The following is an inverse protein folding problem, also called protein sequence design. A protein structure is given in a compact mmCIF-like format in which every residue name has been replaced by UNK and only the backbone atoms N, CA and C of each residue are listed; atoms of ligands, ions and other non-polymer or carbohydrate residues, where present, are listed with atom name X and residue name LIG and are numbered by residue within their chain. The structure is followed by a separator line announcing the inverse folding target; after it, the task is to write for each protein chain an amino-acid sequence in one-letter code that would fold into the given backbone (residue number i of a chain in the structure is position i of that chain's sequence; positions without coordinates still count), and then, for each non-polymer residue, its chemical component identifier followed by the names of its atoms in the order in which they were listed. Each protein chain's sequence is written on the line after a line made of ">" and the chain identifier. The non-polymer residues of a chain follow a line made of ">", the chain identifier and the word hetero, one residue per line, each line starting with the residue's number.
data_IF_998227723389
#
_entry.id   IF_998227723389
#
_cell.length_a   1.000
_cell.length_b   1.000
_cell.length_c   1.000
_cell.angle_alpha   90.00
_cell.angle_beta   90.00
_cell.angle_gamma   90.00
#
_symmetry.space_group_name_H-M   'P 1'
#
loop_
_entity.id
_entity.type
_entity.pdbx_description
1 polymer ?
#
# COMPACT_ATOMS: atom_id res chain seq x y z
N UNK A 1 -5.85 21.59 -3.44
CA UNK A 1 -5.24 20.34 -3.80
C UNK A 1 -4.30 19.91 -3.16
N UNK A 2 -3.84 19.14 -2.07
CA UNK A 2 -2.68 18.58 -1.90
C UNK A 2 -1.69 18.26 -2.59
N UNK A 3 -0.45 18.51 -2.74
CA UNK A 3 0.46 18.20 -3.19
C UNK A 3 1.21 16.78 -2.58
N UNK A 4 0.77 15.56 -3.17
CA UNK A 4 1.75 14.70 -2.45
C UNK A 4 3.12 15.00 -2.98
N UNK A 5 4.06 14.95 -2.05
CA UNK A 5 5.62 15.01 -1.98
C UNK A 5 6.43 14.45 -2.72
N UNK A 6 5.34 13.72 -4.30
CA UNK A 6 6.46 13.06 -5.01
C UNK A 6 7.17 14.15 -6.45
N UNK A 7 6.53 15.29 -6.01
CA UNK A 7 6.72 15.80 -7.35
C UNK A 7 7.64 17.03 -7.26
N UNK A 8 8.43 16.92 -8.39
CA UNK A 8 9.91 17.60 -8.20
C UNK A 8 9.33 19.16 -9.26
N UNK A 9 9.36 20.33 -8.17
CA UNK A 9 8.96 21.64 -8.75
C UNK A 9 10.37 21.97 -9.59
N UNK A 10 10.55 21.89 -10.81
CA UNK A 10 11.83 22.41 -11.19
C UNK A 10 11.43 24.28 -11.95
N UNK A 11 11.94 25.17 -11.44
CA UNK A 11 11.99 26.53 -12.21
C UNK A 11 12.79 26.00 -13.75
N UNK A 12 11.80 27.30 -14.36
CA UNK A 12 12.45 27.08 -15.54
C UNK A 12 12.13 28.16 -16.46
N UNK A 13 13.13 28.42 -17.92
CA UNK A 13 12.73 30.52 -18.17
C UNK A 13 12.68 29.81 -19.71
N UNK A 14 11.47 30.70 -20.22
CA UNK A 14 11.61 30.31 -21.86
C UNK A 14 13.06 31.02 -22.63
N UNK A 15 13.40 30.19 -23.52
CA UNK A 15 14.79 30.59 -24.17
C UNK A 15 14.31 31.73 -24.95
N UNK A 16 13.09 32.40 -25.32
CA UNK A 16 12.72 33.14 -26.73
C UNK A 16 11.94 34.14 -25.89
N UNK A 17 11.03 34.34 -24.86
CA UNK A 17 10.73 35.44 -24.27
C UNK A 17 10.92 35.58 -23.07
N UNK A 18 12.09 35.17 -22.44
CA UNK A 18 12.07 35.15 -20.62
C UNK A 18 11.02 34.69 -19.78
N UNK A 19 10.03 34.00 -20.07
CA UNK A 19 9.21 34.08 -19.15
C UNK A 19 9.40 33.00 -18.26
N UNK A 20 9.17 33.62 -16.93
CA UNK A 20 9.27 31.50 -16.06
C UNK A 20 7.99 31.20 -16.34
N UNK A 21 8.71 29.73 -16.03
CA UNK A 21 7.25 29.28 -15.61
C UNK A 21 8.25 27.68 -14.86
N UNK A 22 7.25 27.48 -13.83
CA UNK A 22 7.44 25.75 -13.40
C UNK A 22 6.80 24.57 -14.10
N UNK A 23 7.72 23.65 -14.57
CA UNK A 23 7.61 22.59 -14.57
C UNK A 23 7.29 21.34 -13.26
N UNK A 24 6.31 20.98 -12.84
CA UNK A 24 6.38 19.49 -12.13
C UNK A 24 6.59 18.14 -12.96
N UNK A 25 7.60 17.83 -12.46
CA UNK A 25 8.32 16.41 -12.64
C UNK A 25 7.90 15.57 -12.04
N UNK A 26 7.25 14.50 -12.04
CA UNK A 26 6.56 13.64 -11.35
C UNK A 26 7.46 11.90 -11.76
N UNK A 27 8.03 11.54 -10.94
CA UNK A 27 8.63 10.34 -11.87
C UNK A 27 7.38 8.95 -12.29
N UNK A 28 7.30 9.12 -13.31
CA UNK A 28 5.69 8.70 -13.81
C UNK A 28 5.75 6.77 -13.48
N UNK A 29 4.96 6.59 -12.62
CA UNK A 29 4.90 4.87 -11.93
C UNK A 29 3.94 4.25 -13.29
N UNK A 30 4.19 3.31 -14.36
CA UNK A 30 3.65 2.84 -14.93
C UNK A 30 3.54 1.29 -14.49
N UNK A 31 1.73 1.17 -14.80
CA UNK A 31 1.67 -0.48 -14.82
C UNK A 31 1.47 -1.21 -16.22
N UNK A 32 2.07 -2.14 -16.11
CA UNK A 32 1.88 -3.10 -16.86
C UNK A 32 0.70 -4.32 -17.04
N UNK A 33 0.16 -4.46 -18.05
CA UNK A 33 -0.70 -5.74 -17.84
C UNK A 33 -0.51 -6.46 -18.00
N UNK A 34 -1.42 -7.63 -18.00
CA UNK A 34 -1.00 -8.84 -18.80
C UNK A 34 -1.25 -9.28 -19.99
N UNK A 35 -1.77 -8.37 -20.57
CA UNK A 35 -1.86 -7.80 -22.23
C UNK A 35 -0.44 -7.16 -22.58
N UNK A 36 0.37 -7.05 -21.48
CA UNK A 36 1.53 -6.07 -22.16
C UNK A 36 1.72 -4.50 -22.35
N UNK A 37 0.13 -3.80 -22.11
CA UNK A 37 0.04 -2.51 -22.32
C UNK A 37 0.47 -2.26 -20.98
N UNK A 38 0.54 -0.57 -21.02
CA UNK A 38 1.50 -0.17 -19.83
C UNK A 38 0.59 0.71 -20.24
N UNK A 39 0.47 1.42 -18.91
CA UNK A 39 -0.58 2.42 -17.90
C UNK A 39 -0.74 3.00 -17.00
N UNK A 40 -0.31 4.71 -16.86
CA UNK A 40 -0.49 5.17 -15.61
C UNK A 40 -0.45 4.51 -14.93
N UNK A 41 -0.10 4.48 -13.18
CA UNK A 41 -0.51 3.78 -12.11
C UNK A 41 -1.83 5.11 -11.42
N UNK A 42 -2.97 4.18 -11.51
CA UNK A 42 -3.88 4.90 -10.58
C UNK A 42 -4.75 4.68 -9.05
N UNK A 43 -4.35 5.06 -7.89
CA UNK A 43 -5.44 4.90 -6.46
C UNK A 43 -6.51 4.58 -7.08
N UNK A 44 -6.91 5.22 -7.87
CA UNK A 44 -8.52 4.65 -7.92
C UNK A 44 -8.63 3.52 -8.43
N UNK A 45 -7.83 2.83 -8.93
CA UNK A 45 -7.55 1.90 -9.89
C UNK A 45 -7.47 0.67 -8.71
N UNK A 46 -6.51 0.77 -7.66
CA UNK A 46 -6.08 0.11 -6.45
C UNK A 46 -7.42 0.37 -5.69
N UNK A 47 -8.11 1.27 -5.25
CA UNK A 47 -9.84 1.34 -4.56
C UNK A 47 -10.82 0.30 -5.55
N UNK A 48 -10.59 0.53 -6.84
CA UNK A 48 -11.92 -0.01 -7.33
C UNK A 48 -11.44 -1.65 -7.14
N UNK A 49 -10.77 -2.36 -7.36
CA UNK A 49 -9.48 -3.72 -7.02
C UNK A 49 -9.71 -4.05 -5.82
N UNK A 50 -9.90 -3.58 -4.72
CA UNK A 50 -10.19 -3.76 -3.29
C UNK A 50 -11.45 -3.97 -3.10
N UNK A 51 -12.18 -3.02 -3.46
CA UNK A 51 -13.63 -2.49 -3.24
C UNK A 51 -14.41 -3.72 -2.72
N UNK A 52 -14.47 -5.14 -4.12
CA UNK A 52 -15.25 -6.00 -4.07
C UNK A 52 -14.82 -6.66 -2.93
N UNK A 53 -13.34 -6.89 -1.94
CA UNK A 53 -12.75 -7.84 -1.14
C UNK A 53 -13.30 -7.41 0.09
N UNK A 54 -13.50 -6.07 0.23
CA UNK A 54 -14.13 -5.50 1.14
C UNK A 54 -15.44 -5.76 1.37
N UNK A 55 -16.38 -5.81 0.38
CA UNK A 55 -17.57 -6.23 0.48
C UNK A 55 -18.48 -6.65 2.11
N UNK A 56 -19.31 -5.44 2.88
CA UNK A 56 -19.71 -6.15 4.31
C UNK A 56 -18.33 -6.59 5.09
N UNK A 57 -17.70 -5.74 5.02
CA UNK A 57 -16.46 -5.36 6.50
C UNK A 57 -16.39 -4.48 6.77
N UNK A 58 -16.19 -3.67 7.86
CA UNK A 58 -16.18 -2.35 8.57
C UNK A 58 -14.81 -1.48 8.15
N UNK A 59 -15.02 -0.98 6.31
CA UNK A 59 -13.76 -0.70 6.00
C UNK A 59 -14.44 0.19 5.60
N UNK A 60 -14.01 1.84 5.35
CA UNK A 60 -14.62 2.97 5.17
C UNK A 60 -13.72 3.51 4.16
N UNK A 61 -13.98 4.11 3.11
CA UNK A 61 -14.03 5.10 1.91
C UNK A 61 -12.62 5.75 2.08
N UNK A 62 -12.19 6.34 3.43
CA UNK A 62 -11.19 6.66 3.44
C UNK A 62 -9.76 5.96 3.89
N UNK A 63 -10.18 5.08 4.61
CA UNK A 63 -9.78 3.77 5.02
C UNK A 63 -9.04 3.29 3.28
N UNK A 64 -9.80 2.98 2.81
CA UNK A 64 -9.74 2.67 1.12
C UNK A 64 -8.69 4.18 0.52
N UNK A 65 -8.74 5.39 0.68
CA UNK A 65 -7.86 6.02 0.20
C UNK A 65 -6.82 5.93 0.84
N UNK A 66 -6.40 5.82 2.15
CA UNK A 66 -4.84 5.48 2.94
C UNK A 66 -4.11 4.37 2.68
N UNK A 67 -4.79 3.05 2.12
CA UNK A 67 -5.06 1.78 1.52
C UNK A 67 -3.84 2.12 0.38
N UNK A 68 -5.05 2.99 -0.18
CA UNK A 68 -4.24 2.94 -1.64
C UNK A 68 -2.98 4.07 -2.12
N UNK A 69 -2.64 4.99 -0.94
CA UNK A 69 -1.81 6.07 -0.84
C UNK A 69 -0.57 4.74 -0.01
N UNK A 70 -0.27 4.03 0.61
CA UNK A 70 0.53 2.83 1.24
C UNK A 70 1.18 2.29 0.19
N UNK A 71 -0.16 1.78 -0.73
CA UNK A 71 0.54 0.36 -1.71
C UNK A 71 1.14 1.56 -3.14
N UNK A 72 0.82 3.07 -3.12
CA UNK A 72 1.66 3.40 -4.40
C UNK A 72 3.09 3.84 -3.86
N UNK A 73 3.12 4.54 -2.15
CA UNK A 73 4.55 4.53 -1.40
C UNK A 73 5.34 3.54 -1.59
N UNK A 74 4.85 2.43 -0.83
CA UNK A 74 5.25 0.85 -1.08
C UNK A 74 6.15 0.44 -2.69
N UNK A 75 5.32 0.60 -4.09
CA UNK A 75 5.60 0.84 -4.96
C UNK A 75 6.61 1.72 -5.24
N UNK A 76 6.90 2.97 -4.59
CA UNK A 76 8.11 4.09 -5.01
C UNK A 76 8.80 3.97 -4.52
N UNK A 77 8.65 2.88 -3.39
CA UNK A 77 9.75 2.88 -2.54
C UNK A 77 10.79 2.08 -3.21
N UNK A 78 10.29 0.71 -4.06
CA UNK A 78 10.66 -0.03 -4.78
C UNK A 78 12.01 0.65 -5.82
N UNK A 79 11.81 1.43 -6.38
CA UNK A 79 12.69 2.28 -6.88
C UNK A 79 12.17 2.19 -8.88
N UNK A 80 10.70 1.33 -8.88
CA UNK A 80 10.77 0.88 -10.44
C UNK A 80 9.81 1.67 -10.95
N UNK A 81 10.01 2.19 -12.17
CA UNK A 81 9.76 3.11 -13.04
C UNK A 81 8.29 2.68 -13.76
N UNK A 82 8.44 1.26 -13.67
CA UNK A 82 7.18 0.26 -14.35
C UNK A 82 7.10 -1.35 -13.43
N UNK A 83 5.55 -1.48 -13.01
CA UNK A 83 5.09 -2.72 -12.52
C UNK A 83 4.82 -3.64 -13.00
N UNK A 84 4.34 -5.00 -13.07
CA UNK A 84 3.55 -5.54 -13.68
C UNK A 84 2.47 -5.68 -12.94
N UNK A 85 1.04 -5.62 -13.22
CA UNK A 85 -0.07 -5.78 -12.40
C UNK A 85 -0.61 -6.63 -11.42
N UNK A 86 -0.03 -7.76 -11.78
CA UNK A 86 0.09 -9.12 -10.98
C UNK A 86 0.71 -8.39 -9.21
N UNK A 87 2.33 -7.76 -9.40
CA UNK A 87 2.41 -7.54 -8.55
C UNK A 87 2.39 -6.32 -7.70
N UNK A 88 1.49 -5.62 -8.30
CA UNK A 88 0.74 -4.24 -7.85
C UNK A 88 -0.15 -4.95 -6.60
N UNK A 89 -0.85 -6.08 -7.25
CA UNK A 89 -2.16 -7.02 -6.24
C UNK A 89 -1.05 -7.71 -5.66
N UNK A 90 -0.09 -8.37 -5.43
CA UNK A 90 0.90 -8.44 -4.22
C UNK A 90 0.89 -7.18 -3.27
N UNK A 91 1.42 -5.95 -3.65
CA UNK A 91 2.15 -5.52 -2.86
C UNK A 91 0.60 -4.60 -2.07
N UNK A 92 -0.02 -4.79 -2.74
CA UNK A 92 -2.00 -4.15 -1.94
C UNK A 92 -1.82 -4.96 -0.49
N UNK A 93 -1.25 -6.71 -0.99
CA UNK A 93 -1.83 -7.66 0.22
C UNK A 93 -1.43 -7.11 1.93
N UNK A 94 -0.11 -6.54 1.89
CA UNK A 94 0.36 -6.05 2.76
C UNK A 94 -0.23 -5.15 3.61
N UNK A 95 -0.69 -4.32 3.16
CA UNK A 95 -1.72 -3.02 3.89
C UNK A 95 -3.13 -3.07 3.61
N UNK A 96 -3.69 -4.10 3.15
CA UNK A 96 -5.06 -5.11 3.07
C UNK A 96 -4.99 -5.81 4.53
N UNK A 97 -4.09 -6.35 4.80
CA UNK A 97 -3.76 -7.45 5.94
C UNK A 97 -3.95 -6.49 7.08
N UNK A 98 -3.29 -5.76 7.12
CA UNK A 98 -3.41 -4.65 8.31
C UNK A 98 -4.58 -4.46 8.54
N UNK A 99 -5.13 -3.73 7.55
CA UNK A 99 -6.90 -2.88 7.65
C UNK A 99 -7.65 -4.33 8.16
N UNK A 100 -7.96 -5.11 7.21
CA UNK A 100 -8.94 -6.10 7.27
C UNK A 100 -8.36 -7.57 7.11
N UNK A 101 -8.31 -8.46 8.13
CA UNK A 101 -7.86 -10.03 7.65
C UNK A 101 -8.40 -11.16 6.54
N UNK A 102 -10.03 -10.36 6.64
CA UNK A 102 -11.07 -11.12 6.34
C UNK A 102 -11.00 -10.40 4.56
N UNK A 103 -10.91 -9.81 4.68
CA UNK A 103 -10.81 -8.97 2.99
C UNK A 103 -9.50 -9.15 2.38
N UNK A 104 -8.73 -9.22 3.10
CA UNK A 104 -7.28 -10.15 2.92
C UNK A 104 -7.02 -11.57 2.30
N UNK A 105 -7.82 -12.06 3.23
CA UNK A 105 -7.92 -13.92 2.49
C UNK A 105 -9.29 -13.80 1.63
N UNK A 106 -10.10 -12.96 1.22
CA UNK A 106 -10.77 -12.91 -0.07
C UNK A 106 -10.15 -12.48 -1.06
N UNK A 107 -9.04 -11.34 -1.10
CA UNK A 107 -8.25 -10.70 -1.99
C UNK A 107 -7.13 -12.16 -2.31
N UNK A 108 -6.26 -12.51 -1.37
CA UNK A 108 -5.35 -13.07 -1.52
C UNK A 108 -5.71 -14.53 -2.02
N UNK A 109 -6.59 -14.73 -2.55
CA UNK A 109 -7.26 -16.25 -2.88
C UNK A 109 -7.89 -16.34 -4.37
N UNK A 110 -7.57 -14.72 -4.74
CA UNK A 110 -7.66 -14.57 -6.06
C UNK A 110 -5.95 -14.20 -6.68
N UNK A 111 -5.19 -13.48 -6.28
CA UNK A 111 -4.11 -13.17 -6.64
C UNK A 111 -2.54 -14.20 -6.28
N UNK A 112 -3.08 -15.12 -5.10
CA UNK A 112 -1.78 -15.97 -4.89
C UNK A 112 -2.31 -17.44 -5.14
N UNK A 113 -3.60 -17.52 -6.27
CA UNK A 113 -4.10 -18.47 -6.83
C UNK A 113 -4.99 -19.77 -5.87
N UNK A 114 -4.98 -19.57 -4.63
CA UNK A 114 -5.65 -20.34 -4.08
C UNK A 114 -6.76 -21.68 -4.69
N UNK A 115 -5.94 -23.02 -4.48
CA UNK A 115 -6.72 -24.03 -5.31
C UNK A 115 -7.91 -24.76 -4.35
N UNK A 116 -7.11 -24.70 -3.39
CA UNK A 116 -7.37 -25.82 -1.96
C UNK A 116 -7.47 -25.32 -0.32
N UNK A 117 -8.43 -25.97 0.48
CA UNK A 117 -8.38 -26.16 1.50
C UNK A 117 -7.67 -25.56 2.47
N UNK A 118 -6.36 -26.46 2.35
CA UNK A 118 -4.95 -26.38 2.81
C UNK A 118 -4.42 -24.68 2.39
N UNK A 119 -4.76 -24.44 1.37
CA UNK A 119 -4.03 -22.81 1.41
C UNK A 119 -5.14 -21.55 2.42
N UNK A 120 -6.36 -21.81 2.22
CA UNK A 120 -6.67 -20.97 2.98
C UNK A 120 -6.08 -21.33 4.60
N UNK A 121 -5.93 -22.61 5.25
CA UNK A 121 -5.55 -23.30 6.03
C UNK A 121 -4.45 -22.44 6.54
N UNK A 122 -2.94 -23.00 5.46
CA UNK A 122 -2.07 -21.97 5.80
C UNK A 122 -1.88 -20.36 5.87
N UNK A 123 -2.61 -19.69 5.08
CA UNK A 123 -2.49 -18.38 5.37
C UNK A 123 -3.69 -18.13 6.74
N UNK A 124 -4.41 -19.02 7.24
CA UNK A 124 -5.05 -18.90 8.49
C UNK A 124 -3.78 -18.85 9.46
N UNK A 125 -3.23 -19.98 9.57
CA UNK A 125 -2.03 -19.80 10.31
C UNK A 125 -1.00 -19.39 10.15
N UNK A 126 -0.91 -18.38 8.98
CA UNK A 126 0.23 -17.27 9.17
C UNK A 126 -0.49 -15.96 10.28
N UNK A 127 -1.66 -15.80 9.97
CA UNK A 127 -2.60 -14.60 10.57
C UNK A 127 -2.25 -14.91 11.70
N UNK A 128 -2.91 -16.07 12.35
CA UNK A 128 -2.78 -16.11 13.64
C UNK A 128 -1.25 -15.77 14.51
N UNK A 129 -0.36 -16.33 13.75
CA UNK A 129 1.44 -16.56 14.22
C UNK A 129 1.18 -14.99 14.22
N UNK A 130 1.03 -14.17 13.14
CA UNK A 130 1.35 -12.57 13.30
C UNK A 130 0.69 -11.97 14.31
N UNK A 131 -0.38 -12.44 14.84
CA UNK A 131 -0.71 -11.35 15.79
C UNK A 131 -0.75 -12.42 16.95
N UNK A 132 -0.30 -13.54 17.25
CA UNK A 132 0.80 -13.37 18.84
C UNK A 132 1.72 -12.72 18.66
N UNK A 133 2.65 -12.65 17.66
CA UNK A 133 3.69 -11.98 17.75
C UNK A 133 3.95 -10.24 17.87
N UNK A 134 2.69 -9.84 17.42
CA UNK A 134 2.38 -8.78 17.52
C UNK A 134 1.89 -8.30 19.00
N UNK A 135 1.14 -9.21 19.69
CA UNK A 135 0.43 -9.17 21.04
C UNK A 135 1.76 -9.34 22.20
N UNK A 136 2.93 -9.96 21.91
CA UNK A 136 4.27 -10.16 22.54
C UNK A 136 5.15 -8.97 22.56
N UNK A 137 4.75 -8.35 20.96
CA UNK A 137 5.54 -7.09 21.35
C UNK A 137 5.40 -5.92 21.65
N UNK A 138 3.97 -5.98 21.69
CA UNK A 138 2.64 -4.83 22.65
C UNK A 138 3.13 -5.22 24.32
N UNK A 139 3.17 -6.91 24.30
CA UNK A 139 3.50 -6.39 26.09
C UNK A 139 5.26 -6.28 26.21
N UNK A 140 5.96 -6.00 25.18
CA UNK A 140 7.23 -5.87 25.88
C UNK A 140 7.34 -4.27 25.70
N UNK A 141 6.89 -3.87 24.87
CA UNK A 141 7.09 -2.39 24.69
C UNK A 141 6.39 -1.49 26.13
N UNK A 142 5.24 -2.25 26.36
CA UNK A 142 4.65 -1.74 27.95
C UNK A 142 5.81 -1.71 28.84
N UNK A 143 6.06 -2.75 29.02
CA UNK A 143 7.22 -3.17 29.90
C UNK A 143 8.49 -2.79 30.34
N UNK A 144 9.17 -2.13 28.78
CA UNK A 144 9.94 -1.22 28.74
C UNK A 144 9.63 0.51 29.11
N UNK A 145 8.22 0.79 28.64
CA UNK A 145 7.74 2.28 28.78
C UNK A 145 7.57 2.49 30.41
N UNK A 146 7.17 1.33 30.96
CA UNK A 146 7.27 1.40 32.92
C UNK A 146 8.30 1.51 33.23
N UNK A 147 9.99 1.92 33.14
CA UNK A 147 10.92 1.64 33.75
C UNK A 147 11.47 2.92 33.66
N UNK A 148 11.01 3.74 32.30
CA UNK A 148 11.99 4.78 31.91
C UNK A 148 10.77 6.23 32.45
N UNK A 149 9.87 6.27 33.60
CA UNK A 149 8.60 7.24 34.26
C UNK A 149 9.57 7.18 35.89
N UNK A 150 10.68 6.46 36.29
CA UNK A 150 11.17 6.33 38.15
C UNK A 150 12.46 7.14 37.21
N UNK A 151 12.32 8.44 37.25
CA UNK A 151 13.36 8.79 37.71
C UNK A 151 13.22 10.15 39.17
N UNK A 152 13.29 9.86 40.01
CA UNK A 152 12.96 10.87 41.23
C UNK A 152 14.27 12.08 41.54
N UNK A 153 13.32 12.75 41.49
CA UNK A 153 14.10 14.21 42.10
C UNK A 153 14.77 15.24 40.93
#
# INVERSE_FOLDING_TARGET
>A
MADDGSAIRRRRQCPECGRRFTTVETTSLSVIKRSGVGEPFSRSKVINGVRKACQGRPVSEDDLAMLAQEVEENIRASGAAEIDAHEVGLIILGPLQKLDKVAYLRFASVYQAFESLEDFESAIALLRHEAEVEAKGAEAKRSEGKSSEKSPL
#
